data_IF_088879895011
#
_entry.id   IF_088879895011
#
_cell.length_a   1.000
_cell.length_b   1.000
_cell.length_c   1.000
_cell.angle_alpha   90.00
_cell.angle_beta   90.00
_cell.angle_gamma   90.00
#
_symmetry.space_group_name_H-M   'P 1'
#
loop_
_entity.id
_entity.type
_entity.pdbx_description
1 polymer ?
#
# COMPACT_ATOMS: atom_id res chain seq x y z
N UNK A 1 -3.05 -22.91 8.81
CA UNK A 1 -3.79 -21.71 8.26
C UNK A 1 -3.49 -21.02 7.69
N UNK A 2 -4.38 -20.13 7.79
CA UNK A 2 -3.67 -18.32 6.76
C UNK A 2 -2.98 -18.06 7.65
N UNK A 3 -2.01 -16.90 7.51
CA UNK A 3 -1.63 -15.93 7.68
C UNK A 3 -2.20 -14.61 8.09
N UNK A 4 -3.01 -14.28 6.70
CA UNK A 4 -3.55 -12.45 6.79
C UNK A 4 -4.48 -13.01 5.31
N UNK A 5 -5.19 -12.20 4.87
CA UNK A 5 -5.45 -11.95 3.75
C UNK A 5 -5.42 -10.63 3.18
N UNK A 6 -5.63 -10.56 1.84
CA UNK A 6 -5.52 -9.40 0.83
C UNK A 6 -7.18 -8.97 0.56
N UNK A 7 -7.22 -7.39 0.58
CA UNK A 7 -8.65 -6.74 0.27
C UNK A 7 -8.20 -5.89 -1.17
N UNK A 8 -8.86 -6.27 -1.98
CA UNK A 8 -8.51 -5.50 -3.21
C UNK A 8 -9.62 -4.48 -3.15
N UNK A 9 -8.92 -2.77 -3.93
CA UNK A 9 -9.45 -1.77 -3.60
C UNK A 9 -10.93 -1.85 -3.97
N UNK A 10 -11.13 -2.84 -5.16
CA UNK A 10 -13.24 -2.26 -5.27
C UNK A 10 -13.76 -3.52 -5.00
N UNK A 11 -12.93 -4.10 -3.55
CA UNK A 11 -13.88 -4.89 -2.49
C UNK A 11 -14.03 -4.27 -1.05
N UNK A 12 -15.33 -3.21 -1.22
CA UNK A 12 -15.93 -2.63 -0.09
C UNK A 12 -16.69 -2.78 1.01
N UNK A 13 -16.81 -4.23 1.31
CA UNK A 13 -17.52 -4.65 1.99
C UNK A 13 -17.00 -4.62 3.51
N UNK A 14 -17.75 -4.08 4.00
CA UNK A 14 -17.50 -3.56 5.53
C UNK A 14 -16.81 -4.91 6.19
N UNK A 15 -17.97 -5.67 6.30
CA UNK A 15 -17.54 -7.03 7.50
C UNK A 15 -17.44 -7.77 6.64
N UNK A 16 -16.25 -7.37 6.30
CA UNK A 16 -15.83 -8.44 5.41
C UNK A 16 -15.10 -10.11 6.10
N UNK A 17 -14.84 -9.37 7.26
CA UNK A 17 -13.96 -10.67 8.26
C UNK A 17 -14.83 -11.11 9.32
N UNK A 18 -15.76 -10.82 9.33
CA UNK A 18 -16.84 -11.46 10.52
C UNK A 18 -16.38 -10.32 11.87
N UNK A 19 -17.42 -11.16 13.22
CA UNK A 19 -17.11 -10.64 14.39
C UNK A 19 -15.97 -11.48 15.27
N UNK A 20 -15.71 -12.31 14.68
CA UNK A 20 -14.49 -13.33 15.40
C UNK A 20 -13.44 -12.72 15.85
N UNK A 21 -12.49 -12.86 16.91
CA UNK A 21 -11.60 -12.67 17.17
C UNK A 21 -10.47 -13.22 16.00
N UNK A 22 -9.80 -12.57 16.19
CA UNK A 22 -8.49 -13.06 14.77
C UNK A 22 -6.96 -13.05 15.98
N UNK A 23 -6.11 -13.85 15.26
CA UNK A 23 -5.04 -13.75 16.20
C UNK A 23 -3.97 -12.60 15.51
N UNK A 24 -3.17 -11.73 16.84
CA UNK A 24 -2.37 -10.76 16.60
C UNK A 24 -1.42 -10.86 15.74
N UNK A 25 -0.95 -12.45 15.18
CA UNK A 25 -0.07 -12.40 13.98
C UNK A 25 -0.79 -12.59 12.34
N UNK A 26 -2.50 -12.56 12.94
CA UNK A 26 -3.14 -12.61 11.12
C UNK A 26 -3.03 -11.41 10.44
N UNK A 27 -2.80 -10.63 9.61
CA UNK A 27 -2.26 -9.58 8.66
C UNK A 27 -3.67 -9.54 7.76
N UNK A 28 -3.98 -8.71 7.99
CA UNK A 28 -5.31 -7.78 6.96
C UNK A 28 -4.41 -7.04 6.47
N UNK A 29 -4.31 -6.68 5.09
CA UNK A 29 -3.82 -5.81 3.64
C UNK A 29 -4.42 -5.93 3.33
N UNK A 30 -4.53 -4.31 2.34
CA UNK A 30 -5.75 -3.94 1.50
C UNK A 30 -4.61 -2.87 0.34
N UNK A 31 -5.50 -2.46 -0.33
CA UNK A 31 -5.26 -1.46 -1.66
C UNK A 31 -5.98 -0.84 -1.41
N UNK A 32 -5.53 0.79 -2.43
CA UNK A 32 -6.63 1.56 -2.31
C UNK A 32 -5.33 2.38 -3.11
N UNK A 33 -6.42 3.96 -3.84
CA UNK A 33 -6.00 4.46 -4.53
C UNK A 33 -6.23 6.05 -4.86
N UNK A 34 -6.40 6.28 -3.48
CA UNK A 34 -7.23 7.58 -2.66
C UNK A 34 -7.82 7.76 -1.60
N UNK A 35 -8.24 8.72 -1.38
CA UNK A 35 -8.10 8.74 0.56
C UNK A 35 -9.39 8.06 1.02
N UNK A 36 -10.58 8.10 0.15
CA UNK A 36 -11.46 7.40 0.22
C UNK A 36 -11.84 5.80 0.44
N UNK A 37 -10.99 5.57 -0.63
CA UNK A 37 -10.78 3.81 -0.52
C UNK A 37 -9.75 3.43 0.87
N UNK A 38 -9.09 4.33 1.07
CA UNK A 38 -8.20 3.94 2.23
C UNK A 38 -9.15 4.26 3.89
N UNK A 39 -10.27 5.40 3.77
CA UNK A 39 -11.22 4.66 4.19
C UNK A 39 -11.80 3.49 4.46
N UNK A 40 -12.15 3.07 3.62
CA UNK A 40 -12.51 1.92 3.55
C UNK A 40 -11.88 0.59 3.91
N UNK A 41 -11.10 1.03 3.55
CA UNK A 41 -9.83 0.13 4.38
C UNK A 41 -9.80 -0.26 5.74
N UNK A 42 -9.71 1.00 6.40
CA UNK A 42 -9.60 1.02 7.78
C UNK A 42 -10.93 0.49 8.59
N UNK A 43 -12.34 0.63 8.00
CA UNK A 43 -13.38 0.12 8.33
C UNK A 43 -13.45 -1.85 7.89
N UNK A 44 -12.56 -2.03 7.31
CA UNK A 44 -12.25 -3.34 6.74
C UNK A 44 -11.37 -3.93 7.81
N UNK A 45 -10.91 -2.90 8.53
CA UNK A 45 -9.71 -3.41 9.73
C UNK A 45 -8.33 -3.64 9.05
N UNK A 46 -8.40 -3.42 7.98
CA UNK A 46 -6.79 -3.65 7.44
C UNK A 46 -5.39 -2.95 7.98
N UNK A 47 -4.70 -3.84 8.51
CA UNK A 47 -3.48 -3.32 9.28
C UNK A 47 -2.53 -2.92 8.33
N UNK A 48 -2.49 -2.73 6.79
CA UNK A 48 -1.87 -1.92 6.40
C UNK A 48 -1.94 -1.94 4.74
N UNK A 49 -1.97 -0.78 4.08
CA UNK A 49 -2.87 -0.27 2.76
C UNK A 49 -1.68 0.14 1.49
N UNK A 50 -1.68 -1.03 0.42
CA UNK A 50 -1.26 -0.43 -0.48
C UNK A 50 -1.72 0.59 -1.18
N UNK A 51 -0.43 1.64 -1.44
CA UNK A 51 -1.47 2.87 -1.92
C UNK A 51 -0.73 3.45 -3.43
N UNK A 52 -1.45 3.04 -4.23
CA UNK A 52 -1.18 2.95 -5.76
C UNK A 52 -1.67 3.45 -6.82
N UNK A 53 -1.31 4.03 -7.98
CA UNK A 53 0.35 3.98 -8.33
C UNK A 53 0.56 5.19 -7.91
N UNK A 54 2.27 5.34 -7.04
CA UNK A 54 2.73 6.71 -6.76
C UNK A 54 3.54 7.18 -7.86
N UNK A 55 3.83 6.54 -8.68
CA UNK A 55 4.53 7.40 -9.78
C UNK A 55 3.79 6.46 -11.61
N UNK A 56 4.36 7.08 -12.64
CA UNK A 56 3.53 6.54 -14.10
C UNK A 56 3.45 4.94 -13.79
N UNK A 57 2.70 4.55 -14.18
CA UNK A 57 2.24 2.94 -14.58
C UNK A 57 1.98 3.11 -16.06
N UNK A 58 2.16 2.05 -16.90
CA UNK A 58 1.89 2.12 -18.46
C UNK A 58 0.68 1.82 -18.51
N UNK A 59 -0.60 1.42 -17.50
CA UNK A 59 -2.23 1.34 -17.66
C UNK A 59 -2.73 2.67 -17.29
N UNK A 60 -2.08 3.25 -16.81
CA UNK A 60 -2.80 4.80 -16.26
C UNK A 60 -2.08 5.91 -16.85
N UNK A 61 -2.54 7.30 -16.95
CA UNK A 61 -1.53 8.30 -16.70
C UNK A 61 -1.73 8.80 -15.04
N UNK A 62 -2.79 8.53 -14.70
CA UNK A 62 -3.01 9.37 -12.86
C UNK A 62 -2.42 8.65 -12.00
N UNK A 63 -1.31 9.34 -11.34
CA UNK A 63 -0.16 8.75 -10.27
C UNK A 63 -0.29 9.67 -9.37
N UNK A 64 -0.03 9.20 -7.84
CA UNK A 64 -0.05 10.38 -6.60
C UNK A 64 1.08 11.11 -6.48
N UNK A 65 2.56 11.12 -7.02
CA UNK A 65 3.87 11.38 -6.60
C UNK A 65 3.71 11.57 -5.22
N UNK A 66 5.06 12.02 -5.07
CA UNK A 66 5.44 11.72 -3.49
C UNK A 66 4.35 13.01 -2.43
N UNK A 67 4.21 14.31 -3.47
CA UNK A 67 3.74 15.32 -2.30
C UNK A 67 2.18 15.07 -2.45
N UNK A 68 1.34 14.52 -3.20
CA UNK A 68 0.33 13.77 -3.04
C UNK A 68 -0.10 12.70 -2.04
N UNK A 69 0.74 11.85 -2.43
CA UNK A 69 1.22 10.61 -1.19
C UNK A 69 1.55 10.75 0.36
N UNK A 70 2.69 11.95 0.43
CA UNK A 70 2.77 12.57 1.77
C UNK A 70 1.24 12.67 2.24
N UNK A 71 0.44 14.00 1.48
CA UNK A 71 -0.36 14.23 1.70
C UNK A 71 -1.71 13.54 1.97
N UNK A 72 -2.07 12.69 1.46
CA UNK A 72 -3.06 12.09 1.97
C UNK A 72 -3.02 10.85 2.94
N UNK A 73 -1.67 11.10 3.09
CA UNK A 73 -1.21 10.01 4.52
C UNK A 73 -0.74 10.86 5.44
N UNK A 74 -0.75 11.87 5.73
CA UNK A 74 -0.35 13.18 6.85
C UNK A 74 -0.77 12.38 8.39
N UNK A 75 -2.00 12.49 8.05
CA UNK A 75 -2.62 12.08 9.91
C UNK A 75 -2.88 10.26 9.96
N UNK A 76 -2.44 9.84 9.15
CA UNK A 76 -2.99 8.51 8.80
C UNK A 76 -2.59 7.77 9.77
N UNK A 77 -3.68 6.82 11.13
CA UNK A 77 -2.76 6.14 11.62
C UNK A 77 -1.81 4.86 10.68
N UNK A 78 -2.97 4.33 10.05
CA UNK A 78 -2.49 3.24 9.58
C UNK A 78 -1.81 3.35 8.57
N UNK A 79 -0.43 1.73 8.59
CA UNK A 79 0.39 2.30 7.59
C UNK A 79 0.33 1.64 6.01
N UNK A 80 0.74 2.99 5.20
CA UNK A 80 0.23 3.34 3.87
C UNK A 80 2.06 2.71 3.21
N UNK A 81 1.85 1.48 2.43
CA UNK A 81 2.90 1.25 1.27
C UNK A 81 3.15 1.83 -0.34
N UNK A 82 3.83 2.58 -0.27
CA UNK A 82 3.89 3.42 -1.47
C UNK A 82 3.95 1.92 -2.41
N UNK A 83 3.17 2.00 -4.01
CA UNK A 83 3.38 0.93 -4.61
C UNK A 83 2.94 1.34 -6.22
N UNK A 84 3.73 1.00 -7.11
CA UNK A 84 3.71 0.93 -8.60
C UNK A 84 4.22 2.75 -9.46
N UNK A 85 5.01 1.98 -10.35
CA UNK A 85 6.18 2.94 -10.89
C UNK A 85 6.93 3.50 -10.73
N UNK A 86 7.15 2.61 -9.59
CA UNK A 86 9.01 2.78 -9.27
C UNK A 86 9.85 2.41 -9.77
N UNK A 87 11.06 2.85 -10.28
CA UNK A 87 12.09 2.29 -11.43
C UNK A 87 13.28 3.12 -11.13
N UNK A 88 14.58 2.87 -11.59
CA UNK A 88 15.44 3.68 -11.63
C UNK A 88 16.00 4.80 -11.81
N UNK A 89 15.09 5.14 -12.33
CA UNK A 89 14.56 6.82 -12.32
C UNK A 89 14.29 7.53 -11.32
N UNK A 90 13.34 7.16 -10.76
CA UNK A 90 12.79 7.88 -9.85
C UNK A 90 12.77 7.23 -8.03
N UNK A 91 13.46 6.02 -7.97
CA UNK A 91 13.61 5.50 -7.14
C UNK A 91 14.30 6.44 -5.64
N UNK A 92 15.25 7.10 -6.28
CA UNK A 92 15.93 8.54 -5.40
C UNK A 92 14.76 9.02 -4.57
N UNK A 93 13.97 9.66 -5.10
CA UNK A 93 12.52 10.71 -4.36
C UNK A 93 11.99 9.66 -3.72
N UNK A 94 12.11 8.19 -3.57
CA UNK A 94 11.18 7.62 -2.57
C UNK A 94 11.85 8.35 -0.90
N UNK A 95 13.00 8.10 -0.91
CA UNK A 95 13.58 9.11 0.42
C UNK A 95 12.74 10.25 1.04
N UNK A 96 11.69 10.54 -0.20
CA UNK A 96 10.94 12.19 0.53
C UNK A 96 9.63 11.62 0.96
N UNK A 97 9.10 10.17 0.99
CA UNK A 97 7.94 9.47 1.31
C UNK A 97 8.28 9.71 2.85
N UNK A 98 6.96 9.91 3.64
CA UNK A 98 7.04 10.38 4.78
C UNK A 98 6.54 8.91 5.45
N UNK A 99 6.25 7.43 4.34
CA UNK A 99 5.46 6.70 4.87
C UNK A 99 6.68 5.18 5.34
N UNK A 100 6.32 4.45 5.89
CA UNK A 100 6.89 3.51 6.47
C UNK A 100 7.93 2.36 5.82
N UNK A 101 7.36 2.29 4.33
CA UNK A 101 7.48 1.40 3.29
C UNK A 101 7.21 1.89 1.95
N UNK A 102 7.62 0.76 1.03
CA UNK A 102 7.42 0.70 -0.54
C UNK A 102 7.68 -0.37 -1.14
N UNK A 103 7.36 -0.25 -1.79
CA UNK A 103 7.06 -1.69 -2.65
C UNK A 103 6.89 -1.46 -4.36
N UNK A 104 8.12 -1.89 -4.79
CA UNK A 104 8.59 -2.28 -6.80
C UNK A 104 8.73 -3.53 -7.18
N UNK A 105 7.74 -4.35 -6.74
CA UNK A 105 7.55 -5.54 -7.48
C UNK A 105 8.79 -5.96 -8.66
N UNK A 106 7.98 -5.09 -9.92
CA UNK A 106 8.72 -5.45 -10.85
C UNK A 106 10.22 -4.61 -11.09
N UNK A 107 10.35 -3.51 -10.47
CA UNK A 107 11.63 -3.43 -10.35
C UNK A 107 12.48 -4.06 -10.05
N UNK A 108 12.47 -4.52 -8.39
CA UNK A 108 13.42 -5.28 -7.67
C UNK A 108 13.99 -6.60 -8.06
N UNK A 109 12.16 -7.32 -8.75
CA UNK A 109 13.06 -8.60 -9.19
C UNK A 109 13.70 -8.18 -10.45
N UNK A 110 13.58 -7.55 -11.41
CA UNK A 110 14.45 -7.26 -12.74
C UNK A 110 16.31 -6.92 -12.35
N UNK A 111 15.99 -6.17 -10.88
CA UNK A 111 17.36 -5.67 -10.97
C UNK A 111 17.94 -7.04 -9.79
N UNK A 112 17.17 -7.88 -9.38
CA UNK A 112 17.70 -9.17 -8.19
C UNK A 112 17.82 -8.29 -6.92
N UNK A 113 17.05 -7.12 -6.67
CA UNK A 113 17.16 -6.67 -5.44
C UNK A 113 16.46 -6.76 -4.40
N UNK A 114 16.70 -7.48 -3.68
CA UNK A 114 16.49 -7.53 -1.88
C UNK A 114 16.18 -6.74 -1.47
N UNK A 115 15.13 -6.41 0.17
CA UNK A 115 14.96 -5.76 0.93
C UNK A 115 14.68 -4.43 0.13
N UNK A 116 13.90 -3.97 -0.54
CA UNK A 116 14.38 -2.41 -1.60
C UNK A 116 13.30 -1.92 -0.59
N UNK A 117 12.36 -2.41 0.77
CA UNK A 117 11.41 -1.52 0.82
C UNK A 117 11.14 -1.63 2.63
N UNK A 118 10.57 -0.85 3.22
CA UNK A 118 10.62 -1.88 4.50
C UNK A 118 9.09 -1.65 5.12
N UNK A 119 8.46 -2.26 4.07
CA UNK A 119 7.11 -3.17 4.11
C UNK A 119 6.90 -4.18 5.02
N UNK A 120 6.10 -4.58 5.85
CA UNK A 120 6.15 -5.60 6.45
C UNK A 120 4.72 -6.53 6.43
N UNK A 121 4.80 -7.40 5.28
CA UNK A 121 3.70 -7.94 5.24
C UNK A 121 3.97 -10.02 5.68
#
# INVERSE_FOLDING_TARGET
>A
GLDGIYIPSFNKKINYIGTHSLPKSFKIIGSAHNFNEIMIKKKQKCDQVFLSPIFKVNKSNKFLDISKFNLITLNLKIDCIALGGINQKNYKKIKLLKSKGFASISWAKKNGLRNLGRFKI
#
